data_IF_864743844378
#
_entry.id   IF_864743844378
#
_cell.length_a   1.000
_cell.length_b   1.000
_cell.length_c   1.000
_cell.angle_alpha   90.00
_cell.angle_beta   90.00
_cell.angle_gamma   90.00
#
_symmetry.space_group_name_H-M   'P 1'
#
loop_
_entity.id
_entity.type
_entity.pdbx_description
1 polymer ?
#
# COMPACT_ATOMS: atom_id res chain seq x y z
N UNK A 1 -6.45 5.40 -26.23
CA UNK A 1 -7.49 6.48 -25.40
C UNK A 1 -6.85 6.62 -24.11
N UNK A 2 -7.37 7.75 -23.28
CA UNK A 2 -7.38 8.27 -21.67
C UNK A 2 -8.84 7.45 -21.21
N UNK A 3 -8.53 6.45 -20.52
CA UNK A 3 -9.59 6.13 -19.60
C UNK A 3 -9.80 6.33 -18.05
N UNK A 4 -10.27 7.25 -18.06
CA UNK A 4 -10.59 7.74 -16.34
C UNK A 4 -11.89 6.84 -15.88
N UNK A 5 -10.80 6.05 -14.73
CA UNK A 5 -11.01 5.30 -13.51
C UNK A 5 -11.26 5.82 -12.37
N UNK A 6 -12.55 5.85 -11.47
CA UNK A 6 -12.41 5.94 -10.29
C UNK A 6 -12.00 4.84 -9.39
N UNK A 7 -11.15 5.63 -8.32
CA UNK A 7 -10.60 5.01 -7.03
C UNK A 7 -11.10 5.51 -5.78
N UNK A 8 -11.57 5.01 -4.94
CA UNK A 8 -12.51 5.66 -3.86
C UNK A 8 -13.12 7.04 -4.56
N UNK A 9 -12.36 8.18 -3.64
CA UNK A 9 -12.57 9.35 -3.94
C UNK A 9 -11.94 10.59 -5.44
N UNK A 10 -11.10 9.52 -6.01
CA UNK A 10 -10.01 10.14 -6.91
C UNK A 10 -10.29 9.61 -8.58
N UNK A 11 -9.74 10.58 -9.26
CA UNK A 11 -10.00 9.58 -10.12
C UNK A 11 -8.76 9.26 -11.00
N UNK A 12 -8.24 8.28 -11.38
CA UNK A 12 -6.78 8.22 -12.12
C UNK A 12 -7.30 8.35 -13.85
N UNK A 13 -6.39 8.38 -14.51
CA UNK A 13 -6.33 8.18 -16.26
C UNK A 13 -4.85 7.07 -15.99
N UNK A 14 -6.03 5.73 -17.27
CA UNK A 14 -5.42 5.22 -17.27
C UNK A 14 -5.27 5.11 -19.32
N UNK A 15 -3.85 4.87 -19.56
CA UNK A 15 -3.75 4.80 -20.69
C UNK A 15 -4.24 3.52 -21.78
N UNK A 16 -5.29 2.88 -22.20
CA UNK A 16 -5.72 2.11 -22.47
C UNK A 16 -6.14 1.73 -24.22
N UNK A 17 -6.15 0.64 -24.94
CA UNK A 17 -6.21 0.61 -26.29
C UNK A 17 -7.67 0.62 -26.28
N UNK A 18 -8.83 1.20 -27.32
CA UNK A 18 -9.86 1.62 -27.59
C UNK A 18 -10.31 0.37 -28.11
N UNK A 19 -10.16 -0.54 -29.28
CA UNK A 19 -10.84 -1.23 -29.40
C UNK A 19 -10.61 -2.66 -28.58
N UNK A 20 -9.51 -2.85 -27.79
CA UNK A 20 -9.85 -3.56 -26.67
C UNK A 20 -11.10 -3.64 -25.69
N UNK A 21 -11.19 -2.15 -25.48
CA UNK A 21 -11.87 -1.73 -24.72
C UNK A 21 -13.49 -1.95 -24.92
N UNK A 22 -13.63 -1.79 -26.15
CA UNK A 22 -15.11 -1.98 -26.94
C UNK A 22 -15.54 -3.30 -27.19
N UNK A 23 -14.35 -4.29 -27.06
CA UNK A 23 -14.62 -5.89 -27.17
C UNK A 23 -14.86 -6.22 -25.55
N UNK A 24 -14.40 -5.61 -24.46
CA UNK A 24 -14.37 -6.07 -22.98
C UNK A 24 -15.34 -5.33 -22.84
N UNK A 25 -15.89 -4.39 -22.99
CA UNK A 25 -17.75 -3.76 -22.65
C UNK A 25 -18.97 -4.17 -23.88
N UNK A 26 -18.05 -5.30 -23.91
CA UNK A 26 -19.44 -5.86 -25.02
C UNK A 26 -20.60 -4.86 -26.60
N UNK A 27 -19.37 -3.90 -26.52
CA UNK A 27 -20.56 -2.62 -27.27
C UNK A 27 -20.41 -2.86 -28.33
N UNK A 28 -21.66 -3.23 -29.12
CA UNK A 28 -22.17 -3.79 -30.64
C UNK A 28 -22.47 -2.49 -31.68
N UNK A 29 -22.11 -2.62 -32.74
CA UNK A 29 -22.10 -1.60 -33.59
C UNK A 29 -20.89 -0.51 -33.88
N UNK A 30 -20.39 -0.21 -34.60
CA UNK A 30 -19.56 1.07 -34.74
C UNK A 30 -18.83 1.24 -36.25
N UNK A 31 -18.97 0.70 -36.98
CA UNK A 31 -18.43 0.73 -38.19
C UNK A 31 -18.12 2.14 -39.11
N UNK A 32 -19.38 3.08 -38.81
CA UNK A 32 -19.70 4.21 -39.10
C UNK A 32 -19.37 5.11 -38.65
N UNK A 33 -18.97 4.88 -36.46
CA UNK A 33 -18.49 5.97 -35.43
C UNK A 33 -17.35 6.32 -35.71
N UNK A 34 -17.11 7.62 -35.85
CA UNK A 34 -15.38 8.25 -35.75
C UNK A 34 -14.83 7.86 -34.27
N UNK A 35 -13.59 7.65 -33.89
CA UNK A 35 -12.84 7.50 -33.04
C UNK A 35 -12.67 8.41 -32.10
N UNK A 36 -13.38 9.58 -31.55
CA UNK A 36 -13.36 10.34 -30.69
C UNK A 36 -15.32 9.74 -30.28
N UNK A 37 -16.03 9.83 -31.20
CA UNK A 37 -17.35 9.17 -30.43
C UNK A 37 -17.21 7.67 -29.77
N UNK A 38 -16.39 6.72 -30.46
CA UNK A 38 -16.29 5.43 -29.70
C UNK A 38 -15.43 5.67 -28.35
N UNK A 39 -14.41 7.00 -28.25
CA UNK A 39 -14.08 6.72 -27.08
C UNK A 39 -14.72 7.91 -26.21
N UNK A 40 -15.54 8.32 -26.32
CA UNK A 40 -16.37 8.98 -25.76
C UNK A 40 -18.00 8.01 -25.03
N UNK A 41 -18.06 6.88 -25.92
CA UNK A 41 -19.13 5.69 -25.75
C UNK A 41 -18.36 4.94 -24.76
N UNK A 42 -16.96 4.55 -24.82
CA UNK A 42 -16.31 3.58 -24.17
C UNK A 42 -15.93 4.05 -22.66
N UNK A 43 -15.99 5.35 -22.14
CA UNK A 43 -15.73 6.37 -20.95
C UNK A 43 -17.52 6.17 -20.59
N UNK A 44 -18.19 6.49 -21.09
CA UNK A 44 -19.79 6.98 -20.41
C UNK A 44 -20.55 5.27 -19.71
N UNK A 45 -20.07 4.48 -20.89
CA UNK A 45 -20.31 2.69 -20.48
C UNK A 45 -19.48 2.41 -19.05
N UNK A 46 -18.52 2.99 -19.46
CA UNK A 46 -17.48 2.35 -17.94
C UNK A 46 -17.60 3.45 -16.70
N UNK A 47 -18.00 4.52 -17.05
CA UNK A 47 -18.40 5.29 -15.60
C UNK A 47 -19.87 4.81 -15.34
N UNK A 48 -20.59 4.35 -16.20
CA UNK A 48 -22.31 3.60 -15.56
C UNK A 48 -22.28 2.22 -15.14
N UNK A 49 -21.32 1.63 -15.62
CA UNK A 49 -20.94 0.41 -15.36
C UNK A 49 -19.80 0.09 -14.42
N UNK A 50 -19.14 0.88 -13.71
CA UNK A 50 -18.19 0.49 -12.96
C UNK A 50 -18.10 1.53 -12.01
N UNK A 51 -17.38 2.97 -12.42
CA UNK A 51 -17.02 3.86 -11.28
C UNK A 51 -18.32 4.47 -10.57
N UNK A 52 -19.63 4.45 -11.12
CA UNK A 52 -20.28 5.18 -10.31
C UNK A 52 -20.99 3.74 -9.00
N UNK A 53 -21.24 2.96 -9.59
CA UNK A 53 -21.40 1.21 -8.35
C UNK A 53 -20.13 1.12 -7.88
N UNK A 54 -18.86 1.64 -7.97
CA UNK A 54 -17.66 1.52 -7.15
C UNK A 54 -17.52 2.70 -6.31
N UNK A 55 -17.85 3.80 -6.62
CA UNK A 55 -18.32 4.62 -5.72
C UNK A 55 -19.43 4.87 -4.48
N UNK A 56 -20.19 4.09 -5.18
CA UNK A 56 -21.53 4.21 -4.39
C UNK A 56 -21.34 3.43 -3.21
N UNK A 57 -20.73 1.83 -3.64
CA UNK A 57 -20.26 0.78 -2.58
C UNK A 57 -19.33 1.45 -1.59
N UNK A 58 -18.07 2.32 -2.04
CA UNK A 58 -17.29 2.76 -1.26
C UNK A 58 -17.53 3.75 -0.56
N UNK A 59 -18.79 4.57 -0.84
CA UNK A 59 -19.58 5.76 0.25
C UNK A 59 -20.33 4.92 0.83
N UNK A 60 -20.79 4.10 0.83
CA UNK A 60 -21.86 3.27 1.43
C UNK A 60 -20.87 2.65 2.49
N UNK A 61 -19.61 2.02 2.66
CA UNK A 61 -18.82 1.63 3.52
C UNK A 61 -18.36 2.63 4.33
N UNK A 62 -17.82 3.83 3.56
CA UNK A 62 -16.65 4.62 4.40
C UNK A 62 -17.50 5.62 5.38
N UNK A 63 -18.93 5.95 4.85
CA UNK A 63 -20.01 7.15 5.46
C UNK A 63 -19.91 7.41 7.15
N UNK A 64 -19.72 5.77 7.46
CA UNK A 64 -19.55 6.07 8.73
C UNK A 64 -18.29 5.98 9.72
N UNK A 65 -17.01 5.38 9.03
CA UNK A 65 -15.48 5.61 9.19
C UNK A 65 -15.50 6.60 10.04
N UNK A 66 -14.86 6.58 11.29
CA UNK A 66 -14.56 7.26 12.16
C UNK A 66 -15.56 7.97 12.65
N UNK A 67 -16.78 7.38 12.61
CA UNK A 67 -17.87 8.36 13.96
C UNK A 67 -18.20 7.65 14.83
N UNK A 68 -17.81 7.63 15.80
CA UNK A 68 -18.00 6.78 16.91
C UNK A 68 -19.32 6.80 17.62
N UNK A 69 -20.27 8.03 17.06
CA UNK A 69 -21.31 8.00 17.58
C UNK A 69 -22.14 6.46 18.11
N UNK A 70 -22.03 6.58 19.47
CA UNK A 70 -22.90 6.09 19.92
C UNK A 70 -24.52 6.08 19.37
N UNK A 71 -25.32 5.61 18.67
CA UNK A 71 -26.68 5.22 18.31
C UNK A 71 -27.28 6.07 19.14
N UNK A 72 -27.93 7.33 18.75
CA UNK A 72 -28.98 7.95 19.65
C UNK A 72 -30.52 6.50 19.55
N UNK A 73 -30.78 6.18 20.72
CA UNK A 73 -31.70 5.09 21.11
C UNK A 73 -33.67 6.11 21.55
N UNK A 74 -33.89 5.59 20.56
CA UNK A 74 -35.83 5.59 21.86
C UNK A 74 -36.08 4.41 22.44
N UNK A 75 -36.32 4.75 23.57
CA UNK A 75 -36.79 3.98 25.04
C UNK A 75 -37.03 2.48 24.98
N UNK A 76 -37.20 2.17 23.94
CA UNK A 76 -37.92 0.66 23.14
C UNK A 76 -37.28 0.32 22.75
N UNK A 77 -36.07 -0.34 22.49
CA UNK A 77 -35.48 -0.98 22.01
C UNK A 77 -34.33 -1.26 22.82
N UNK A 78 -34.17 -2.88 22.39
CA UNK A 78 -33.04 -3.24 23.34
C UNK A 78 -31.58 -2.67 23.26
N UNK A 79 -30.26 -3.29 23.83
CA UNK A 79 -28.99 -2.49 24.16
C UNK A 79 -28.52 -3.31 22.76
N UNK A 80 -27.64 -2.33 22.47
CA UNK A 80 -26.90 -2.46 20.72
C UNK A 80 -25.37 -2.47 21.67
N UNK A 81 -25.37 -3.90 21.68
CA UNK A 81 -23.64 -4.09 22.53
C UNK A 81 -22.33 -4.16 21.59
N UNK A 82 -23.04 -3.08 20.29
CA UNK A 82 -21.94 -2.48 19.54
C UNK A 82 -21.29 -1.66 20.16
N UNK A 83 -20.01 -1.36 20.54
CA UNK A 83 -18.88 -0.32 21.10
C UNK A 83 -18.53 0.52 20.16
N UNK A 84 -18.99 0.48 18.95
CA UNK A 84 -18.47 1.44 17.80
C UNK A 84 -17.07 0.82 17.54
N UNK A 85 -16.48 -0.21 17.62
CA UNK A 85 -15.14 -0.69 17.25
C UNK A 85 -15.42 -0.87 15.73
N UNK A 86 -16.17 -1.67 15.15
CA UNK A 86 -16.77 -1.78 13.92
C UNK A 86 -16.31 -0.83 13.02
N UNK A 87 -17.03 0.56 13.53
CA UNK A 87 -16.54 1.64 12.72
C UNK A 87 -15.26 2.52 12.59
N UNK A 88 -14.45 1.73 13.20
CA UNK A 88 -12.66 2.15 13.19
C UNK A 88 -12.09 1.03 12.03
N UNK A 89 -11.03 1.89 10.95
CA UNK A 89 -10.53 0.59 10.03
C UNK A 89 -9.84 -0.15 10.43
N UNK A 90 -9.75 -1.11 10.12
CA UNK A 90 -8.20 -1.96 10.65
C UNK A 90 -7.44 -2.23 9.99
N UNK A 91 -6.36 -0.97 10.44
CA UNK A 91 -5.48 -1.00 9.63
C UNK A 91 -4.13 -1.90 9.60
N UNK A 92 -4.07 -2.69 10.68
CA UNK A 92 -3.07 -3.49 11.01
C UNK A 92 -2.71 -4.49 9.96
N UNK A 93 -2.72 -4.73 9.03
CA UNK A 93 -2.26 -5.42 7.28
C UNK A 93 -1.67 -4.51 6.69
N UNK A 94 -2.56 -2.98 6.35
CA UNK A 94 -1.29 -1.97 5.94
C UNK A 94 -0.38 -1.82 6.65
N UNK A 95 -0.34 -1.82 8.06
CA UNK A 95 1.11 -1.22 8.74
C UNK A 95 2.03 -2.16 8.64
N UNK A 96 1.53 -3.62 8.61
CA UNK A 96 2.39 -5.11 8.60
C UNK A 96 2.73 -4.95 7.21
N UNK A 97 2.18 -4.54 6.24
CA UNK A 97 2.80 -4.33 4.86
C UNK A 97 4.06 -2.74 4.94
N UNK A 98 3.80 -1.88 5.29
CA UNK A 98 4.37 -0.72 5.58
C UNK A 98 5.49 -0.76 6.18
N UNK A 99 5.23 -1.55 7.41
CA UNK A 99 6.62 -1.78 7.98
C UNK A 99 7.79 -2.89 7.31
N UNK A 100 7.14 -3.86 6.48
CA UNK A 100 8.06 -4.63 5.51
C UNK A 100 8.76 -4.07 4.61
N UNK A 101 8.08 -3.14 3.60
CA UNK A 101 8.61 -2.33 2.96
C UNK A 101 9.76 -1.40 2.98
N UNK A 102 9.51 -0.14 4.26
CA UNK A 102 10.29 0.60 5.03
C UNK A 102 11.26 -0.23 5.66
N UNK A 103 11.29 -1.07 6.07
CA UNK A 103 12.43 -2.42 6.56
C UNK A 103 13.21 -3.05 5.25
N UNK A 104 12.59 -3.28 4.15
CA UNK A 104 13.24 -3.34 2.99
C UNK A 104 13.97 -2.37 2.16
N UNK A 105 13.63 -1.47 2.25
CA UNK A 105 14.23 -0.15 2.09
C UNK A 105 15.46 0.48 2.55
N UNK A 106 14.97 0.66 3.95
CA UNK A 106 16.25 0.50 4.65
C UNK A 106 17.52 0.00 4.20
N UNK A 107 17.49 -2.03 4.36
CA UNK A 107 17.91 -2.40 3.85
C UNK A 107 19.13 -2.51 3.00
N UNK A 108 17.76 -2.00 1.59
CA UNK A 108 18.51 -1.77 0.41
C UNK A 108 19.52 -0.53 0.49
N UNK A 109 19.08 0.70 0.92
CA UNK A 109 19.91 1.77 1.00
C UNK A 109 21.42 1.45 1.91
N UNK A 110 21.20 0.89 3.09
CA UNK A 110 22.14 0.07 3.46
C UNK A 110 23.32 -0.71 2.95
N UNK A 111 22.90 -1.51 2.11
CA UNK A 111 23.89 -2.23 0.87
C UNK A 111 24.24 -1.54 -0.32
N UNK A 112 23.74 -0.50 -0.30
CA UNK A 112 23.98 0.32 -1.50
C UNK A 112 25.31 1.09 -0.80
N UNK A 113 24.98 2.07 0.25
CA UNK A 113 26.19 2.16 0.32
C UNK A 113 27.65 2.08 1.14
N UNK A 114 26.78 0.90 2.20
CA UNK A 114 28.27 0.36 2.50
C UNK A 114 28.94 -1.07 1.97
N UNK A 115 29.97 -0.93 1.85
CA UNK A 115 30.33 -2.79 1.41
C UNK A 115 29.55 -3.78 2.41
N UNK A 116 29.06 -5.19 1.66
CA UNK A 116 28.36 -5.82 1.71
C UNK A 116 28.46 -6.21 4.00
N UNK A 117 29.82 -6.47 4.28
CA UNK A 117 30.37 -6.95 5.74
C UNK A 117 30.06 -5.97 6.67
N UNK A 118 29.88 -4.92 5.99
CA UNK A 118 29.32 -3.69 7.14
C UNK A 118 27.55 -3.52 7.07
N UNK A 119 27.09 -3.49 6.14
CA UNK A 119 25.91 -3.45 5.54
C UNK A 119 25.42 -4.73 6.93
N UNK A 120 25.38 -5.61 6.51
CA UNK A 120 24.72 -7.39 7.23
C UNK A 120 24.94 -7.25 9.36
N UNK A 121 26.36 -6.62 9.20
CA UNK A 121 26.12 -6.27 11.01
C UNK A 121 25.32 -5.09 11.29
N UNK A 122 25.32 -3.98 10.72
CA UNK A 122 24.18 -3.36 10.77
C UNK A 122 22.75 -3.99 10.67
N UNK A 123 22.15 -4.34 9.72
CA UNK A 123 21.24 -4.77 9.90
C UNK A 123 20.69 -5.94 10.51
N UNK A 124 21.75 -6.70 11.21
CA UNK A 124 21.46 -7.48 12.09
C UNK A 124 21.37 -7.13 13.53
N UNK A 125 21.99 -6.28 13.35
CA UNK A 125 22.17 -5.70 15.07
C UNK A 125 21.48 -4.47 15.42
N UNK A 126 20.94 -3.74 14.68
CA UNK A 126 19.87 -2.51 14.68
C UNK A 126 19.09 -2.46 13.93
N UNK A 127 18.61 -3.41 13.10
CA UNK A 127 17.12 -3.46 12.25
C UNK A 127 16.62 -4.80 12.67
N UNK A 128 17.19 -5.59 12.91
CA UNK A 128 17.28 -7.10 13.65
C UNK A 128 17.13 -7.57 15.08
N UNK A 129 17.23 -6.38 16.07
CA UNK A 129 17.95 -6.65 17.83
C UNK A 129 18.46 -7.43 17.57
N UNK A 130 19.33 -8.70 16.81
CA UNK A 130 20.26 -9.63 17.35
C UNK A 130 21.53 -8.67 18.31
N UNK A 131 22.03 -9.57 19.11
CA UNK A 131 23.31 -8.98 19.60
C UNK A 131 24.19 -9.60 18.91
N UNK A 132 25.28 -8.92 19.32
CA UNK A 132 26.55 -9.16 18.49
C UNK A 132 27.28 -10.28 18.74
N UNK A 133 26.99 -11.33 19.82
CA UNK A 133 27.15 -12.50 20.03
C UNK A 133 26.44 -13.61 19.27
N UNK A 134 25.52 -13.25 18.77
CA UNK A 134 24.43 -14.45 18.14
C UNK A 134 24.54 -14.14 17.05
N UNK A 135 25.16 -12.99 16.56
CA UNK A 135 25.18 -12.47 14.93
C UNK A 135 26.60 -13.15 14.53
N UNK A 136 27.34 -13.18 15.62
CA UNK A 136 28.98 -13.53 15.72
C UNK A 136 28.66 -15.43 15.42
N UNK A 137 27.95 -16.00 16.10
CA UNK A 137 27.84 -17.33 16.29
C UNK A 137 27.27 -18.05 15.03
N UNK A 138 26.29 -16.77 14.05
CA UNK A 138 25.28 -17.38 12.77
C UNK A 138 26.64 -17.55 11.99
N UNK A 139 27.79 -16.35 11.72
CA UNK A 139 28.51 -16.27 10.98
C UNK A 139 30.20 -17.21 11.22
N UNK A 140 30.53 -18.08 12.68
CA UNK A 140 31.01 -18.42 12.48
C UNK A 140 32.44 -17.86 13.33
N UNK A 141 32.03 -16.45 13.63
CA UNK A 141 33.30 -15.42 13.87
C UNK A 141 33.42 -15.19 15.05
N UNK A 142 34.43 -14.65 15.39
CA UNK A 142 34.49 -13.62 17.10
C UNK A 142 33.60 -12.56 17.27
N UNK A 143 32.93 -12.46 18.36
CA UNK A 143 32.43 -11.35 19.15
C UNK A 143 33.21 -10.12 18.39
N UNK A 144 34.47 -10.18 18.90
CA UNK A 144 35.36 -8.63 18.85
C UNK A 144 35.50 -8.69 17.24
N UNK A 145 35.51 -9.16 16.12
CA UNK A 145 35.48 -9.06 15.14
C UNK A 145 34.45 -8.29 14.61
N UNK A 146 33.18 -9.04 14.74
CA UNK A 146 31.82 -8.32 14.57
C UNK A 146 31.42 -6.93 15.76
N UNK A 147 32.40 -6.40 16.21
CA UNK A 147 31.80 -5.20 17.08
C UNK A 147 32.68 -4.49 16.84
N UNK A 148 33.96 -4.79 16.03
CA UNK A 148 34.95 -3.53 14.92
C UNK A 148 34.24 -3.49 13.81
N UNK A 149 33.64 -4.53 13.23
CA UNK A 149 32.85 -4.03 11.95
C UNK A 149 31.82 -3.14 12.25
N UNK A 150 31.02 -3.51 13.60
CA UNK A 150 29.76 -2.61 13.23
C UNK A 150 29.99 -1.01 13.95
N UNK A 151 31.34 -0.86 14.72
CA UNK A 151 31.82 0.11 14.96
C UNK A 151 32.42 1.24 13.67
N UNK A 152 33.01 0.69 12.49
CA UNK A 152 33.56 0.97 11.50
C UNK A 152 32.20 1.28 10.42
N UNK A 153 31.26 0.61 10.58
CA UNK A 153 30.03 0.77 10.14
C UNK A 153 29.34 1.99 10.32
N UNK A 154 28.94 1.98 11.67
CA UNK A 154 28.51 3.43 12.23
C UNK A 154 29.65 4.74 11.60
N UNK A 155 30.84 4.93 11.97
CA UNK A 155 31.50 5.56 11.31
C UNK A 155 31.42 5.74 10.20
N UNK A 156 31.30 5.16 9.26
CA UNK A 156 31.55 5.18 7.57
C UNK A 156 29.74 5.63 7.01
N UNK A 157 28.82 5.03 7.38
CA UNK A 157 27.19 5.52 7.79
C UNK A 157 27.49 7.11 8.09
N UNK A 158 28.01 7.85 9.27
CA UNK A 158 28.37 9.44 9.43
C UNK A 158 28.90 10.09 8.84
N UNK A 159 29.70 9.54 7.82
CA UNK A 159 30.59 10.24 7.23
C UNK A 159 29.93 10.33 5.54
N UNK A 160 28.81 9.93 5.33
CA UNK A 160 28.19 9.57 4.06
C UNK A 160 26.96 10.40 4.11
N UNK A 161 26.07 10.52 5.63
CA UNK A 161 25.59 11.52 5.91
C UNK A 161 25.44 12.66 5.84
#
# INVERSE_FOLDING_TARGET
MKLKIRYEQKYEILEVNSEEMWVSLSLEGGEDLTQEEKETLIQDVFEEQFNKPEYNNWHKFDRHRGNLKKQFRKDDQDADDSDGMDTVADNSQEEKLNRQYDYEDLCQKLRDVLKPEFAEVIIAVCLEDKTPEEYAAEIGEKRDTVYKRLQRAKKKYQEIL
#
